data_IF_856899942114
#
_entry.id   IF_856899942114
#
_cell.length_a   1.000
_cell.length_b   1.000
_cell.length_c   1.000
_cell.angle_alpha   90.00
_cell.angle_beta   90.00
_cell.angle_gamma   90.00
#
_symmetry.space_group_name_H-M   'P 1'
#
loop_
_entity.id
_entity.type
_entity.pdbx_description
1 polymer ?
#
# COMPACT_ATOMS: atom_id res chain seq x y z
N UNK A 1 3.07 10.21 -49.87
CA UNK A 1 2.95 9.40 -48.25
C UNK A 1 1.98 9.82 -47.54
N UNK A 2 1.16 8.72 -46.89
CA UNK A 2 0.99 9.13 -45.47
C UNK A 2 1.36 8.27 -44.64
N UNK A 3 1.54 10.05 -43.83
CA UNK A 3 2.14 9.57 -42.55
C UNK A 3 1.38 9.08 -41.48
N UNK A 4 1.96 7.81 -40.99
CA UNK A 4 1.12 6.80 -40.16
C UNK A 4 1.33 8.20 -38.88
N UNK A 5 0.09 8.84 -38.80
CA UNK A 5 -0.15 9.66 -37.24
C UNK A 5 0.25 8.75 -36.27
N UNK A 6 0.92 8.16 -35.05
CA UNK A 6 0.63 7.15 -34.14
C UNK A 6 -0.41 8.54 -33.37
N UNK A 7 -0.90 7.95 -32.52
CA UNK A 7 -2.22 9.08 -31.08
C UNK A 7 -1.30 10.01 -31.01
N UNK A 8 -1.40 11.07 -31.12
CA UNK A 8 -0.81 11.90 -30.74
C UNK A 8 -1.42 12.40 -29.07
N UNK A 9 -0.91 11.78 -27.69
CA UNK A 9 -1.82 12.42 -26.48
C UNK A 9 -1.28 13.42 -26.03
N UNK A 10 -2.46 14.26 -25.13
CA UNK A 10 -1.75 15.38 -24.37
C UNK A 10 -0.48 15.06 -23.01
N UNK A 11 0.50 15.45 -23.20
CA UNK A 11 1.42 15.35 -22.53
C UNK A 11 1.25 15.58 -20.82
N UNK A 12 0.10 16.31 -20.32
CA UNK A 12 -0.06 16.68 -19.35
C UNK A 12 -1.32 16.03 -18.65
N UNK A 13 -2.71 15.57 -19.31
CA UNK A 13 -3.57 14.72 -19.20
C UNK A 13 -3.79 13.26 -20.14
N UNK A 14 -2.92 13.07 -21.43
CA UNK A 14 -3.37 11.53 -21.43
C UNK A 14 -4.31 11.44 -22.81
N UNK A 15 -5.17 12.84 -23.01
CA UNK A 15 -6.20 12.87 -23.21
C UNK A 15 -6.23 12.84 -24.97
N UNK A 16 -6.29 12.16 -25.93
CA UNK A 16 -6.08 11.87 -27.50
C UNK A 16 -7.13 13.22 -28.42
N UNK A 17 -7.93 14.22 -27.55
CA UNK A 17 -8.72 14.91 -28.20
C UNK A 17 -8.14 16.49 -28.08
N UNK A 18 -7.86 16.84 -29.42
CA UNK A 18 -6.99 18.08 -29.24
C UNK A 18 -7.23 18.85 -30.69
N UNK A 19 -7.12 20.35 -30.22
CA UNK A 19 -7.25 21.23 -31.83
C UNK A 19 -5.84 21.80 -32.28
N UNK A 20 -5.80 21.61 -33.43
CA UNK A 20 -4.64 22.09 -34.08
C UNK A 20 -4.98 23.70 -34.09
N UNK A 21 -4.19 24.31 -33.62
CA UNK A 21 -4.00 26.06 -33.33
C UNK A 21 -3.06 26.43 -34.09
N UNK A 22 -1.83 25.96 -34.73
CA UNK A 22 -1.27 26.43 -35.45
C UNK A 22 -0.05 24.74 -35.93
N UNK A 23 0.67 24.94 -36.98
CA UNK A 23 1.15 23.92 -37.54
C UNK A 23 2.00 23.16 -36.86
N UNK A 24 1.67 22.01 -36.45
CA UNK A 24 2.40 21.30 -35.36
C UNK A 24 2.39 21.53 -33.80
N UNK A 25 1.27 22.56 -33.46
CA UNK A 25 1.23 22.77 -31.99
C UNK A 25 -0.53 22.39 -31.63
N UNK A 26 -0.20 22.00 -30.91
CA UNK A 26 -2.09 21.66 -30.36
C UNK A 26 -2.19 22.18 -29.05
N UNK A 27 -3.81 22.21 -28.76
CA UNK A 27 -4.26 22.34 -27.62
C UNK A 27 -5.16 21.05 -27.25
N UNK A 28 -4.77 20.60 -25.90
CA UNK A 28 -5.64 19.94 -25.54
C UNK A 28 -7.17 20.39 -25.30
N UNK A 29 -8.55 19.35 -25.66
CA UNK A 29 -9.83 19.75 -25.39
C UNK A 29 -10.19 19.61 -24.35
N UNK A 30 -9.30 18.62 -23.14
CA UNK A 30 -9.66 18.13 -22.17
C UNK A 30 -9.19 18.86 -21.25
N UNK A 31 -8.19 19.31 -21.42
CA UNK A 31 -7.62 19.96 -20.21
C UNK A 31 -6.63 21.52 -20.25
N UNK A 32 -7.07 21.87 -21.91
CA UNK A 32 -6.54 23.16 -22.65
C UNK A 32 -5.23 23.19 -22.24
N UNK A 33 -4.26 22.30 -21.97
CA UNK A 33 -2.96 22.37 -22.26
C UNK A 33 -2.30 22.51 -23.54
N UNK A 34 -1.63 23.41 -23.98
CA UNK A 34 -1.16 23.71 -25.11
C UNK A 34 0.34 23.04 -25.12
N UNK A 35 0.67 22.18 -26.39
CA UNK A 35 2.11 21.73 -26.66
C UNK A 35 2.32 21.60 -27.73
N UNK A 36 3.78 21.68 -28.38
CA UNK A 36 3.95 20.92 -29.62
C UNK A 36 4.70 19.85 -29.76
N UNK A 37 4.83 19.10 -31.20
CA UNK A 37 5.80 18.14 -31.60
C UNK A 37 7.45 18.74 -32.04
N UNK A 38 8.28 18.38 -31.26
CA UNK A 38 9.43 18.87 -31.28
C UNK A 38 9.93 17.56 -32.17
N UNK A 39 10.26 18.12 -33.33
CA UNK A 39 10.65 17.24 -33.92
C UNK A 39 12.13 17.07 -34.65
N UNK A 40 13.12 16.82 -33.49
CA UNK A 40 13.92 16.40 -33.88
C UNK A 40 14.90 14.94 -34.02
N UNK A 41 14.01 14.14 -33.72
CA UNK A 41 14.08 12.66 -33.88
C UNK A 41 14.19 12.35 -35.48
N UNK A 42 14.87 12.07 -36.01
CA UNK A 42 15.56 11.68 -37.20
C UNK A 42 15.47 9.91 -37.26
N UNK A 43 14.33 9.29 -36.90
CA UNK A 43 14.58 7.72 -36.89
C UNK A 43 15.89 7.40 -38.67
N UNK A 44 17.38 7.36 -38.40
CA UNK A 44 17.59 6.10 -39.85
C UNK A 44 17.40 4.94 -39.97
N UNK A 45 16.30 4.85 -40.85
CA UNK A 45 15.70 2.78 -40.76
C UNK A 45 16.39 2.90 -41.58
N UNK A 46 18.25 1.43 -40.61
CA UNK A 46 18.60 1.19 -41.69
C UNK A 46 18.59 -0.02 -42.48
N UNK A 47 18.17 -0.40 -42.96
CA UNK A 47 17.84 -2.06 -43.75
C UNK A 47 19.05 -2.73 -43.80
N UNK A 48 19.02 -3.85 -43.36
CA UNK A 48 20.32 -5.00 -43.65
C UNK A 48 18.94 -5.89 -44.02
N UNK A 49 19.40 -6.14 -45.38
CA UNK A 49 19.02 -7.40 -45.71
C UNK A 49 19.72 -8.26 -45.49
N UNK A 50 19.80 -9.60 -44.57
CA UNK A 50 20.72 -10.15 -44.10
C UNK A 50 20.78 -11.50 -45.13
N UNK A 51 22.02 -11.93 -45.80
CA UNK A 51 22.20 -12.95 -46.68
C UNK A 51 22.89 -13.98 -45.19
N UNK A 52 22.16 -14.39 -44.71
CA UNK A 52 22.11 -15.72 -44.08
C UNK A 52 23.47 -16.25 -44.53
N UNK A 53 24.67 -16.39 -43.70
CA UNK A 53 26.10 -17.35 -44.23
C UNK A 53 26.76 -17.17 -42.85
N UNK A 54 27.41 -16.12 -41.81
CA UNK A 54 28.40 -15.91 -41.19
C UNK A 54 28.23 -15.98 -39.92
N UNK A 55 27.43 -16.68 -38.91
CA UNK A 55 27.35 -16.82 -37.27
C UNK A 55 27.26 -18.26 -37.36
N UNK A 56 27.62 -18.94 -38.23
CA UNK A 56 28.41 -20.27 -37.85
C UNK A 56 29.26 -20.64 -38.17
N UNK A 57 30.44 -19.51 -38.39
CA UNK A 57 31.91 -19.67 -38.61
C UNK A 57 32.48 -19.13 -37.27
N UNK A 58 32.03 -18.40 -36.64
CA UNK A 58 32.36 -17.71 -35.57
C UNK A 58 32.37 -18.55 -34.44
N UNK A 59 31.13 -19.39 -33.99
CA UNK A 59 31.18 -20.64 -33.34
C UNK A 59 32.65 -21.82 -33.37
N UNK A 60 33.43 -21.83 -34.22
CA UNK A 60 33.90 -22.83 -34.40
C UNK A 60 35.25 -22.62 -34.06
N UNK A 61 35.79 -21.39 -34.18
CA UNK A 61 37.08 -20.84 -34.07
C UNK A 61 37.36 -20.45 -32.63
N UNK A 62 36.61 -20.28 -31.63
CA UNK A 62 36.67 -19.75 -30.59
C UNK A 62 35.84 -20.62 -29.25
N UNK A 63 35.41 -21.89 -29.15
CA UNK A 63 34.83 -22.77 -28.32
C UNK A 63 35.85 -23.04 -27.19
N UNK A 64 36.85 -22.87 -27.15
CA UNK A 64 37.67 -22.97 -25.82
C UNK A 64 37.73 -21.72 -25.03
N UNK A 65 37.80 -20.86 -25.59
CA UNK A 65 38.09 -18.95 -24.88
C UNK A 65 36.68 -19.08 -23.87
N UNK A 66 35.50 -19.12 -24.69
CA UNK A 66 34.08 -19.72 -24.02
C UNK A 66 34.27 -20.52 -22.72
N UNK A 67 34.75 -21.89 -22.64
CA UNK A 67 34.33 -22.69 -22.04
C UNK A 67 35.39 -22.55 -20.60
N UNK A 68 36.35 -21.84 -20.51
CA UNK A 68 37.27 -20.74 -19.65
C UNK A 68 36.21 -20.02 -18.46
N UNK A 69 35.45 -18.85 -19.83
CA UNK A 69 34.72 -17.59 -18.70
C UNK A 69 33.39 -18.13 -18.06
N UNK A 70 33.12 -19.08 -18.34
CA UNK A 70 32.14 -20.25 -17.97
C UNK A 70 32.48 -21.02 -16.85
N UNK A 71 33.39 -21.61 -17.11
CA UNK A 71 34.52 -22.39 -15.69
C UNK A 71 34.69 -21.23 -14.32
N UNK A 72 35.34 -20.50 -14.65
CA UNK A 72 36.15 -19.14 -13.85
C UNK A 72 34.57 -18.55 -12.67
N UNK A 73 33.18 -18.33 -13.71
CA UNK A 73 32.19 -17.83 -12.88
C UNK A 73 31.52 -18.98 -11.84
N UNK A 74 31.32 -20.41 -12.35
CA UNK A 74 31.56 -21.44 -11.68
C UNK A 74 32.05 -21.57 -10.68
N UNK A 75 33.46 -21.30 -10.79
CA UNK A 75 34.79 -21.55 -9.31
C UNK A 75 34.17 -20.60 -8.22
N UNK A 76 34.14 -19.15 -9.06
CA UNK A 76 33.90 -17.98 -7.66
C UNK A 76 32.87 -18.57 -7.17
N UNK A 77 31.76 -19.06 -7.92
CA UNK A 77 30.41 -18.95 -6.98
C UNK A 77 30.33 -20.14 -6.03
N UNK A 78 31.77 -21.40 -6.08
CA UNK A 78 31.64 -22.46 -5.53
C UNK A 78 32.55 -22.13 -4.17
N UNK A 79 33.45 -21.60 -4.48
CA UNK A 79 34.36 -20.87 -3.14
C UNK A 79 33.94 -20.03 -1.86
N UNK A 80 32.67 -19.01 -2.53
CA UNK A 80 31.91 -18.45 -1.49
C UNK A 80 31.28 -19.17 -0.67
N UNK A 81 30.23 -20.30 -1.46
CA UNK A 81 29.70 -21.31 -0.52
C UNK A 81 30.15 -21.92 0.56
N UNK A 82 31.84 -22.30 0.31
CA UNK A 82 32.68 -22.98 1.12
C UNK A 82 33.34 -22.13 2.21
N UNK A 83 33.58 -20.98 2.05
CA UNK A 83 33.94 -19.93 3.27
C UNK A 83 33.59 -19.70 4.33
N UNK A 84 31.91 -19.28 3.80
CA UNK A 84 31.16 -19.11 4.78
C UNK A 84 30.53 -20.19 5.66
N UNK A 85 31.45 -21.13 5.57
CA UNK A 85 30.77 -22.32 6.82
C UNK A 85 32.34 -22.96 7.60
N UNK A 86 33.25 -22.32 7.63
CA UNK A 86 34.41 -22.54 8.30
C UNK A 86 35.04 -21.45 9.49
N UNK A 87 33.86 -21.20 9.77
CA UNK A 87 34.07 -19.51 11.18
C UNK A 87 32.52 -20.22 12.12
N UNK A 88 32.80 -21.02 12.24
CA UNK A 88 31.74 -21.63 13.43
C UNK A 88 33.22 -21.61 14.66
N UNK A 89 33.44 -20.50 15.26
CA UNK A 89 34.43 -20.41 17.00
C UNK A 89 33.58 -21.04 17.54
N UNK A 90 33.40 -22.51 18.00
CA UNK A 90 32.84 -22.87 19.65
C UNK A 90 33.74 -22.70 20.49
N UNK A 91 33.17 -22.61 21.60
CA UNK A 91 33.92 -22.71 22.89
C UNK A 91 35.38 -21.81 23.51
N UNK A 92 35.38 -21.24 24.65
CA UNK A 92 35.49 -21.97 26.00
C UNK A 92 35.73 -21.01 26.77
N UNK A 93 35.26 -21.32 28.04
CA UNK A 93 34.92 -21.01 29.39
C UNK A 93 36.68 -19.98 29.90
N UNK A 94 36.94 -19.10 30.89
CA UNK A 94 37.28 -18.90 32.09
C UNK A 94 38.85 -19.01 31.81
N UNK A 95 39.51 -17.87 31.97
CA UNK A 95 40.60 -17.64 32.98
C UNK A 95 41.03 -16.16 33.29
N UNK A 96 40.84 -16.07 34.93
CA UNK A 96 40.91 -14.93 35.72
C UNK A 96 42.60 -14.42 35.67
N UNK A 97 43.15 -13.29 35.53
CA UNK A 97 44.45 -12.89 35.78
C UNK A 97 44.60 -11.12 36.32
N UNK A 98 44.56 -11.05 37.71
CA UNK A 98 44.82 -10.63 37.86
C UNK A 98 45.72 -9.73 37.21
N UNK A 99 45.58 -8.39 37.41
CA UNK A 99 46.80 -7.39 37.04
C UNK A 99 46.52 -6.16 37.72
N UNK A 100 46.85 -6.04 39.42
CA UNK A 100 46.89 -4.21 40.24
C UNK A 100 47.74 -4.04 39.09
N UNK A 101 47.44 -2.39 38.85
CA UNK A 101 48.37 -1.31 38.83
C UNK A 101 47.54 0.01 39.24
N UNK A 102 47.75 0.31 40.42
CA UNK A 102 48.29 1.46 40.71
C UNK A 102 47.33 2.84 40.57
N UNK A 103 46.74 3.12 40.92
CA UNK A 103 46.34 4.65 41.32
C UNK A 103 47.63 5.78 41.09
N UNK A 104 47.46 6.68 40.16
CA UNK A 104 47.74 7.76 40.63
C UNK A 104 46.99 8.90 40.56
N UNK A 105 46.39 10.06 41.30
CA UNK A 105 45.72 10.93 41.41
C UNK A 105 45.73 11.75 40.87
N UNK A 106 45.11 12.73 39.86
CA UNK A 106 45.18 14.18 39.68
C UNK A 106 43.80 14.81 39.91
N UNK A 107 43.41 15.60 40.48
CA UNK A 107 42.37 16.30 40.96
C UNK A 107 42.14 17.37 39.82
N UNK A 108 41.13 17.62 38.62
CA UNK A 108 40.37 18.17 37.94
C UNK A 108 39.10 18.18 37.25
N UNK A 109 38.30 19.04 37.54
CA UNK A 109 37.34 19.30 37.50
C UNK A 109 35.82 18.55 37.11
N UNK A 110 34.75 18.58 37.74
CA UNK A 110 33.29 18.66 37.35
C UNK A 110 33.50 18.96 36.62
N UNK A 111 33.39 18.84 34.89
CA UNK A 111 32.24 19.00 34.12
C UNK A 111 30.72 18.59 34.10
N UNK A 112 29.91 20.22 34.41
CA UNK A 112 28.77 18.99 34.42
C UNK A 112 28.42 18.61 32.95
N UNK A 113 28.41 17.54 32.90
CA UNK A 113 28.12 16.55 31.59
C UNK A 113 26.92 17.04 31.89
N UNK A 114 27.08 18.05 30.05
CA UNK A 114 24.85 17.90 29.67
C UNK A 114 24.61 16.90 29.53
N UNK A 115 23.19 16.46 29.38
CA UNK A 115 23.26 14.93 29.53
C UNK A 115 22.81 14.52 28.32
N UNK A 116 23.78 13.50 27.24
CA UNK A 116 24.14 12.91 26.52
C UNK A 116 22.29 13.08 25.53
N UNK A 117 22.35 13.99 24.29
CA UNK A 117 20.65 13.86 23.84
C UNK A 117 20.83 12.48 23.16
N UNK A 118 19.65 11.70 23.83
CA UNK A 118 19.28 10.31 23.18
C UNK A 118 19.48 10.48 21.91
N UNK A 119 20.23 9.68 20.84
CA UNK A 119 19.90 9.31 19.70
C UNK A 119 19.43 7.84 19.54
N UNK A 120 18.53 7.67 18.63
CA UNK A 120 17.52 6.55 18.05
C UNK A 120 16.95 6.48 17.11
N UNK A 121 16.84 5.67 16.21
CA UNK A 121 15.78 5.25 14.96
C UNK A 121 14.65 5.12 15.31
N UNK A 122 13.55 5.13 14.40
CA UNK A 122 11.94 5.31 14.30
C UNK A 122 11.74 4.11 13.62
N UNK A 123 11.38 3.01 13.61
CA UNK A 123 10.73 2.55 12.83
C UNK A 123 9.09 1.96 12.89
N UNK A 124 8.41 2.94 11.81
CA UNK A 124 7.22 2.38 12.16
C UNK A 124 6.40 0.94 11.36
N UNK A 125 5.56 0.44 12.39
CA UNK A 125 5.30 -0.73 12.36
C UNK A 125 3.64 -1.04 12.19
N UNK A 126 3.16 0.46 12.37
CA UNK A 126 1.78 0.81 11.83
C UNK A 126 1.70 2.71 11.74
N UNK A 127 0.91 2.92 10.89
CA UNK A 127 0.44 4.06 10.56
C UNK A 127 -1.06 4.66 10.12
N UNK A 128 -1.66 5.18 10.58
CA UNK A 128 -2.90 5.91 10.74
C UNK A 128 -3.45 6.95 10.41
N UNK A 129 -3.70 7.74 9.31
CA UNK A 129 -4.57 9.38 9.56
C UNK A 129 -6.01 9.42 9.58
N UNK A 130 -6.11 10.16 10.65
CA UNK A 130 -7.42 10.26 11.11
C UNK A 130 -7.83 11.79 11.33
N UNK A 131 -8.72 11.97 10.70
CA UNK A 131 -9.29 13.76 10.32
C UNK A 131 -10.48 13.90 11.74
N UNK A 132 -10.48 14.13 12.52
CA UNK A 132 -11.72 14.64 13.58
C UNK A 132 -11.89 16.53 13.27
N UNK A 133 -12.87 16.63 12.81
CA UNK A 133 -13.06 18.19 12.21
C UNK A 133 -11.92 19.09 11.13
N UNK A 134 -11.52 20.26 12.25
CA UNK A 134 -10.56 20.92 11.43
C UNK A 134 -8.85 20.47 11.60
N UNK A 135 -8.82 19.25 12.63
CA UNK A 135 -7.21 18.55 12.72
C UNK A 135 -7.05 17.35 11.97
N UNK A 136 -6.07 16.73 11.75
CA UNK A 136 -5.31 15.93 11.44
C UNK A 136 -4.37 15.19 12.26
N UNK A 137 -5.06 13.98 12.33
CA UNK A 137 -3.66 12.92 13.49
C UNK A 137 -2.96 11.60 12.74
N UNK A 138 -2.22 11.64 13.01
CA UNK A 138 -1.58 10.30 12.68
C UNK A 138 -1.41 9.93 13.76
N UNK A 139 -1.80 8.97 14.18
CA UNK A 139 -1.80 7.19 15.24
C UNK A 139 -0.67 6.53 14.39
N UNK A 140 0.16 5.55 15.22
CA UNK A 140 1.32 5.32 15.17
C UNK A 140 1.44 4.07 16.34
N UNK A 141 2.28 2.66 15.94
CA UNK A 141 2.79 1.91 16.74
C UNK A 141 4.33 2.18 16.01
N UNK A 142 5.23 2.61 16.99
CA UNK A 142 6.72 2.77 16.76
C UNK A 142 7.64 1.93 17.20
N UNK A 143 9.02 1.68 16.75
CA UNK A 143 10.08 1.47 17.49
C UNK A 143 11.07 1.99 17.50
N UNK A 144 11.14 2.70 18.65
CA UNK A 144 12.98 3.33 18.51
C UNK A 144 13.81 2.04 19.29
N UNK A 145 14.64 2.38 18.16
CA UNK A 145 15.88 1.75 18.22
C UNK A 145 17.30 2.68 18.78
N UNK A 146 17.59 2.53 19.89
CA UNK A 146 18.24 3.12 20.54
C UNK A 146 19.80 3.05 20.12
N UNK A 147 20.75 4.13 20.14
CA UNK A 147 22.20 3.41 19.18
C UNK A 147 23.14 3.51 20.95
N UNK A 148 22.75 3.92 21.95
CA UNK A 148 23.20 3.25 23.51
C UNK A 148 23.10 1.76 23.37
N UNK A 149 23.71 1.31 23.46
CA UNK A 149 23.48 -0.41 23.42
C UNK A 149 23.34 -1.07 25.37
N UNK A 150 23.07 0.48 26.22
CA UNK A 150 22.65 0.18 27.63
C UNK A 150 21.39 0.31 27.78
N UNK A 151 20.89 1.15 26.53
CA UNK A 151 18.90 1.66 26.15
C UNK A 151 18.63 0.50 25.60
N UNK A 152 17.74 -0.12 26.14
CA UNK A 152 16.61 -0.77 25.25
C UNK A 152 15.75 -0.45 24.43
N UNK A 153 15.72 -1.34 23.01
CA UNK A 153 14.61 -0.43 22.42
C UNK A 153 13.18 -0.87 22.59
N UNK A 154 12.34 -0.47 22.60
CA UNK A 154 11.34 -0.35 23.08
C UNK A 154 10.38 0.63 22.07
N UNK A 155 8.59 -0.24 22.38
CA UNK A 155 7.75 -0.35 21.40
C UNK A 155 6.85 1.04 21.99
N UNK A 156 6.14 2.25 21.78
CA UNK A 156 5.29 2.95 21.38
C UNK A 156 4.19 3.36 20.28
N UNK A 157 3.24 3.72 21.08
CA UNK A 157 1.83 4.24 20.66
C UNK A 157 1.74 5.74 20.80
N UNK A 158 2.17 6.09 19.41
CA UNK A 158 1.69 7.48 19.49
C UNK A 158 1.05 8.51 18.90
N UNK A 159 0.28 9.64 19.16
CA UNK A 159 -0.49 10.18 18.26
C UNK A 159 0.05 11.82 18.17
N UNK A 160 0.48 11.93 16.75
CA UNK A 160 0.90 13.14 16.38
C UNK A 160 -0.37 14.50 15.68
N UNK A 161 -0.29 15.28 16.37
CA UNK A 161 -1.31 16.28 15.42
C UNK A 161 -0.11 16.79 14.11
N UNK A 162 -0.66 16.59 13.08
CA UNK A 162 -0.33 16.23 11.78
C UNK A 162 0.30 18.25 11.19
N UNK A 163 -0.66 19.20 11.51
CA UNK A 163 -0.53 20.12 11.30
C UNK A 163 -0.06 21.13 12.01
N UNK A 164 0.23 20.71 13.58
CA UNK A 164 1.52 21.30 14.21
C UNK A 164 2.48 20.92 14.71
N UNK A 165 2.73 19.67 13.97
CA UNK A 165 3.90 18.72 13.83
C UNK A 165 4.27 18.32 15.14
N UNK A 166 3.28 18.55 16.42
CA UNK A 166 3.26 17.45 17.44
C UNK A 166 3.34 16.08 18.32
N UNK A 167 3.80 15.85 19.12
CA UNK A 167 2.98 14.76 19.77
C UNK A 167 2.11 15.19 20.77
N UNK A 168 1.00 14.84 20.92
CA UNK A 168 -0.14 14.56 21.41
C UNK A 168 -0.46 13.73 22.59
N UNK A 169 -0.09 12.92 22.58
CA UNK A 169 -0.18 11.34 23.18
C UNK A 169 1.42 10.55 23.21
N UNK A 170 1.93 9.75 23.80
CA UNK A 170 2.65 8.57 23.93
C UNK A 170 2.77 7.83 24.46
N UNK A 171 2.52 6.73 24.65
CA UNK A 171 2.62 5.53 25.43
C UNK A 171 3.42 4.40 25.28
N UNK A 172 4.42 3.76 26.08
CA UNK A 172 5.21 2.54 26.21
C UNK A 172 4.04 1.32 26.00
N UNK A 173 4.45 0.46 24.87
CA UNK A 173 4.15 -0.79 25.23
C UNK A 173 4.76 -1.65 25.88
N UNK A 174 4.65 -2.01 27.02
CA UNK A 174 4.66 -2.87 27.97
C UNK A 174 4.92 -4.07 28.09
N UNK A 175 4.03 -4.59 27.37
CA UNK A 175 3.78 -6.14 26.72
C UNK A 175 4.95 -6.48 25.74
N UNK A 176 4.96 -5.87 24.92
CA UNK A 176 6.36 -6.47 24.00
C UNK A 176 7.41 -5.62 24.72
N UNK A 177 8.33 -6.62 24.10
CA UNK A 177 10.03 -6.68 24.36
C UNK A 177 10.17 -6.28 22.83
N UNK A 178 10.91 -5.25 22.60
CA UNK A 178 11.77 -4.91 21.43
C UNK A 178 13.45 -4.78 21.88
N UNK A 179 13.79 -6.35 21.55
CA UNK A 179 15.19 -6.95 21.91
C UNK A 179 15.79 -6.63 20.45
N UNK A 180 16.95 -5.69 20.89
CA UNK A 180 17.97 -5.43 19.23
C UNK A 180 18.26 -7.12 19.16
N UNK A 181 18.58 -7.72 19.13
CA UNK A 181 19.27 -9.34 19.16
C UNK A 181 18.18 -10.19 18.89
N UNK A 182 17.03 -10.19 19.31
CA UNK A 182 15.92 -11.24 18.83
C UNK A 182 15.01 -10.68 17.26
N UNK A 183 14.63 -11.96 16.91
CA UNK A 183 13.92 -11.95 15.79
C UNK A 183 12.99 -11.08 15.98
N UNK A 184 12.34 -9.36 14.97
CA UNK A 184 11.64 -8.42 15.36
C UNK A 184 10.34 -9.43 15.29
N UNK A 185 9.55 -8.49 15.93
CA UNK A 185 7.87 -8.95 16.56
C UNK A 185 7.66 -8.90 15.12
N UNK A 186 6.45 -9.72 14.78
CA UNK A 186 5.58 -10.36 13.23
C UNK A 186 4.40 -9.21 13.78
N UNK A 187 4.03 -8.11 12.86
CA UNK A 187 3.08 -7.58 12.84
C UNK A 187 1.62 -7.63 12.63
N UNK A 188 0.71 -7.92 11.95
CA UNK A 188 -0.59 -8.04 11.20
C UNK A 188 -1.28 -6.98 11.83
N UNK A 189 -1.82 -6.31 11.14
CA UNK A 189 -3.11 -5.83 11.30
C UNK A 189 -4.81 -5.07 9.77
N UNK A 190 -5.76 -5.08 10.73
CA UNK A 190 -6.51 -5.05 10.17
C UNK A 190 -7.62 -3.82 10.86
N UNK A 191 -8.15 -2.50 9.87
CA UNK A 191 -9.34 -1.85 10.08
C UNK A 191 -10.16 -2.71 10.10
N UNK A 192 -11.01 -3.20 11.13
CA UNK A 192 -12.47 -3.57 11.45
C UNK A 192 -13.23 -2.94 11.28
N UNK A 193 -13.29 -1.51 11.66
CA UNK A 193 -14.32 -0.43 11.35
C UNK A 193 -13.23 0.98 10.93
N UNK A 194 -13.78 2.03 10.45
CA UNK A 194 -13.35 3.19 10.06
C UNK A 194 -13.16 3.83 11.62
N UNK A 195 -13.19 3.00 13.12
CA UNK A 195 -12.87 3.53 14.50
C UNK A 195 -12.36 2.58 14.66
N UNK A 196 -11.79 1.38 14.74
CA UNK A 196 -11.75 0.16 15.20
C UNK A 196 -10.32 -0.45 14.31
N UNK A 197 -9.46 -0.59 14.82
CA UNK A 197 -8.36 -1.33 14.16
C UNK A 197 -7.24 -2.42 15.29
N UNK A 198 -7.66 -3.49 14.92
CA UNK A 198 -6.58 -4.45 15.29
C UNK A 198 -5.74 -4.55 14.94
N UNK A 199 -4.88 -4.79 16.37
CA UNK A 199 -3.08 -5.35 15.66
C UNK A 199 -3.28 -6.71 16.63
N UNK A 200 -2.74 -7.16 15.53
CA UNK A 200 -1.77 -8.79 16.34
C UNK A 200 -0.53 -9.09 16.19
N UNK A 201 -0.05 -9.32 17.24
CA UNK A 201 1.70 -9.09 17.53
C UNK A 201 1.97 -11.25 17.60
N UNK A 202 3.09 -11.12 16.93
CA UNK A 202 3.68 -12.71 17.51
C UNK A 202 2.66 -13.91 17.19
N UNK A 203 1.63 -13.57 16.47
CA UNK A 203 0.37 -14.52 16.70
C UNK A 203 -0.16 -14.69 17.93
N UNK A 204 0.10 -13.70 19.37
CA UNK A 204 -0.09 -14.03 20.25
C UNK A 204 -1.14 -12.72 21.06
N UNK A 205 -0.29 -11.83 20.71
CA UNK A 205 -1.43 -10.36 21.28
C UNK A 205 -2.20 -9.94 20.50
N UNK A 206 -3.25 -9.03 21.38
CA UNK A 206 -4.19 -8.70 20.24
C UNK A 206 -3.87 -7.24 21.26
N UNK A 207 -3.81 -5.80 20.10
CA UNK A 207 -4.73 -4.73 20.44
C UNK A 207 -5.41 -4.24 20.14
N UNK A 208 -6.34 -3.40 20.37
CA UNK A 208 -7.55 -2.94 19.76
C UNK A 208 -6.96 -1.03 19.77
N UNK A 209 -6.68 -0.40 18.61
CA UNK A 209 -6.76 0.74 18.47
C UNK A 209 -8.29 1.64 18.18
N UNK A 210 -8.51 2.31 19.26
CA UNK A 210 -9.91 3.13 19.19
C UNK A 210 -9.36 4.79 19.36
N UNK A 211 -9.59 4.64 17.32
CA UNK A 211 -9.00 6.08 16.29
C UNK A 211 -10.05 7.14 16.86
N UNK A 212 -11.40 6.73 17.28
CA UNK A 212 -12.18 7.81 18.22
C UNK A 212 -11.57 8.59 19.30
N UNK A 213 -11.21 7.63 19.95
CA UNK A 213 -10.34 8.12 21.24
C UNK A 213 -9.09 7.99 21.55
N UNK A 214 -8.83 7.91 20.73
CA UNK A 214 -6.76 7.43 20.74
C UNK A 214 -6.21 6.80 21.46
N UNK A 215 -6.53 5.58 21.84
CA UNK A 215 -6.95 4.85 22.88
C UNK A 215 -6.08 3.59 21.95
N UNK A 216 -5.40 2.39 22.91
CA UNK A 216 -4.21 1.54 22.26
C UNK A 216 -4.98 0.52 23.65
N UNK A 217 -5.42 -0.64 23.68
CA UNK A 217 -5.85 -1.44 24.83
C UNK A 217 -5.54 -2.54 24.37
N UNK A 218 -5.03 -3.55 25.40
CA UNK A 218 -4.47 -5.23 25.10
C UNK A 218 -5.86 -6.02 25.25
N UNK A 219 -6.37 -6.22 24.53
CA UNK A 219 -7.48 -6.80 24.49
C UNK A 219 -7.43 -8.46 24.28
N UNK A 220 -5.71 -8.90 24.89
CA UNK A 220 -5.35 -10.45 24.37
C UNK A 220 -6.73 -11.22 25.38
N UNK A 221 -6.90 -10.80 26.67
CA UNK A 221 -7.61 -11.89 27.57
C UNK A 221 -8.94 -11.58 27.47
N UNK A 222 -9.58 -10.71 26.93
CA UNK A 222 -11.17 -10.29 26.76
C UNK A 222 -11.80 -10.28 25.58
N UNK A 223 -10.46 -10.85 24.80
CA UNK A 223 -11.21 -11.02 23.13
C UNK A 223 -12.60 -11.88 23.25
N UNK A 224 -12.51 -12.86 23.82
CA UNK A 224 -13.45 -13.79 23.69
C UNK A 224 -14.71 -13.84 25.11
N UNK A 225 -14.46 -12.73 25.59
CA UNK A 225 -15.59 -13.20 27.25
C UNK A 225 -16.72 -13.31 26.96
N UNK A 226 -17.28 -12.44 25.84
CA UNK A 226 -18.64 -13.12 25.26
C UNK A 226 -19.11 -14.11 24.81
N UNK A 227 -18.20 -15.58 24.53
CA UNK A 227 -18.13 -16.24 24.77
C UNK A 227 -17.53 -17.60 25.54
N UNK A 228 -18.47 -17.64 26.42
CA UNK A 228 -17.77 -18.54 28.06
C UNK A 228 -17.41 -19.86 27.20
N UNK A 229 -18.10 -20.38 26.21
CA UNK A 229 -17.50 -21.82 25.44
C UNK A 229 -16.23 -21.67 24.54
N UNK A 230 -15.67 -20.91 24.44
CA UNK A 230 -14.26 -20.44 24.29
C UNK A 230 -13.31 -19.43 24.79
N UNK A 231 -13.58 -19.05 26.39
CA UNK A 231 -12.70 -18.37 27.17
C UNK A 231 -11.93 -19.05 28.01
N UNK A 232 -11.29 -20.62 27.47
CA UNK A 232 -10.27 -21.26 27.98
C UNK A 232 -9.21 -20.38 28.19
N UNK A 233 -8.86 -19.11 27.43
CA UNK A 233 -7.44 -18.56 27.08
C UNK A 233 -7.00 -18.65 25.27
N UNK A 234 -5.93 -17.86 25.09
CA UNK A 234 -5.42 -18.10 23.49
C UNK A 234 -3.97 -18.44 23.27
N UNK A 235 -4.45 -20.09 22.87
CA UNK A 235 -2.80 -20.16 22.24
C UNK A 235 -2.60 -19.52 20.92
N UNK A 236 -2.93 -19.44 20.45
CA UNK A 236 -2.60 -18.62 18.88
C UNK A 236 -3.73 -17.93 18.64
N UNK A 237 -3.56 -16.55 17.92
CA UNK A 237 -4.46 -15.94 17.08
C UNK A 237 -3.94 -14.97 15.66
N UNK A 238 -4.73 -15.55 14.49
CA UNK A 238 -3.78 -14.36 13.13
C UNK A 238 -5.24 -13.85 12.68
N UNK A 239 -5.09 -12.78 12.20
CA UNK A 239 -5.58 -11.77 10.93
C UNK A 239 -5.51 -13.01 10.30
N UNK A 240 -6.92 -13.74 9.48
CA UNK A 240 -6.93 -14.22 8.21
C UNK A 240 -8.18 -14.07 7.33
N UNK A 241 -8.21 -14.28 6.01
CA UNK A 241 -9.25 -14.15 5.32
C UNK A 241 -10.01 -15.57 4.56
N UNK A 242 -11.48 -15.19 4.93
CA UNK A 242 -12.27 -16.56 4.82
C UNK A 242 -12.35 -16.65 3.23
N UNK A 243 -12.26 -17.88 3.00
CA UNK A 243 -12.47 -18.48 1.72
C UNK A 243 -14.06 -18.05 1.52
N UNK A 244 -14.14 -17.66 0.01
CA UNK A 244 -15.13 -17.47 -0.32
C UNK A 244 -15.87 -15.96 -0.54
N UNK A 245 -15.42 -15.18 0.85
CA UNK A 245 -16.09 -13.84 0.85
C UNK A 245 -15.39 -12.78 0.92
N UNK A 246 -13.61 -13.04 1.15
CA UNK A 246 -12.60 -12.00 0.90
C UNK A 246 -12.49 -11.70 2.54
N UNK A 247 -13.46 -11.79 3.36
CA UNK A 247 -13.94 -11.12 5.33
C UNK A 247 -12.89 -11.54 5.80
N UNK A 248 -11.90 -10.67 6.56
CA UNK A 248 -10.81 -10.71 7.30
C UNK A 248 -11.54 -11.06 8.85
N UNK A 249 -10.92 -11.96 9.44
CA UNK A 249 -11.98 -12.26 10.77
C UNK A 249 -10.45 -12.84 11.38
N UNK A 250 -10.65 -13.45 12.56
CA UNK A 250 -9.36 -13.70 13.48
C UNK A 250 -9.45 -14.98 13.24
N UNK A 251 -8.95 -15.70 13.03
CA UNK A 251 -8.49 -17.20 13.27
C UNK A 251 -7.82 -17.38 14.79
N UNK A 252 -8.41 -18.28 15.45
CA UNK A 252 -7.80 -18.39 16.94
C UNK A 252 -7.65 -20.01 17.05
N UNK A 253 -6.80 -20.75 17.95
CA UNK A 253 -6.82 -21.36 18.93
C UNK A 253 -6.45 -21.15 20.05
N UNK A 254 -7.69 -21.83 20.83
CA UNK A 254 -7.72 -21.41 22.07
C UNK A 254 -6.73 -22.71 23.18
N UNK A 255 -6.54 -22.00 24.14
CA UNK A 255 -5.88 -23.09 25.30
C UNK A 255 -5.85 -24.52 25.43
N UNK A 256 -7.60 -24.73 25.21
CA UNK A 256 -8.14 -26.00 24.94
C UNK A 256 -8.36 -26.76 23.67
N UNK A 257 -7.25 -25.87 23.22
CA UNK A 257 -7.36 -26.53 21.75
C UNK A 257 -8.49 -26.43 20.44
N UNK A 258 -9.57 -25.51 21.23
CA UNK A 258 -10.83 -25.19 20.20
C UNK A 258 -10.15 -24.34 18.96
N UNK A 259 -10.30 -24.73 18.18
CA UNK A 259 -10.17 -23.86 16.30
C UNK A 259 -11.33 -23.19 16.01
N UNK A 260 -11.47 -21.66 16.19
CA UNK A 260 -12.30 -20.89 15.75
C UNK A 260 -12.21 -19.81 14.88
N UNK A 261 -13.06 -18.97 14.01
CA UNK A 261 -13.28 -17.90 13.38
C UNK A 261 -13.95 -16.83 14.25
N UNK A 262 -13.33 -16.02 14.80
CA UNK A 262 -13.79 -14.71 15.66
C UNK A 262 -14.14 -13.63 14.16
N UNK A 263 -15.61 -12.80 14.56
CA UNK A 263 -15.67 -11.81 13.86
C UNK A 263 -15.67 -10.83 14.51
N UNK A 264 -14.59 -9.84 14.50
CA UNK A 264 -14.61 -8.57 15.55
C UNK A 264 -15.76 -7.95 15.37
N UNK A 265 -16.46 -7.23 14.58
CA UNK A 265 -17.74 -5.93 13.82
C UNK A 265 -18.99 -6.78 14.78
N UNK A 266 -19.33 -8.31 14.07
CA UNK A 266 -20.54 -8.70 14.74
C UNK A 266 -20.75 -9.14 15.86
N UNK A 267 -19.68 -9.26 16.43
CA UNK A 267 -19.23 -9.70 18.02
C UNK A 267 -19.57 -11.27 17.54
N UNK A 268 -19.03 -11.81 16.97
CA UNK A 268 -19.39 -13.55 16.39
C UNK A 268 -18.31 -14.67 16.41
N UNK A 269 -17.87 -15.58 16.76
CA UNK A 269 -17.09 -16.66 16.88
C UNK A 269 -18.17 -17.94 16.74
N UNK A 270 -17.37 -18.52 15.39
CA UNK A 270 -17.58 -19.99 14.67
C UNK A 270 -16.80 -20.70 14.85
N UNK A 271 -16.98 -22.33 15.46
CA UNK A 271 -16.33 -23.16 15.08
C UNK A 271 -15.37 -23.53 13.99
N UNK A 272 -14.36 -23.27 13.68
CA UNK A 272 -13.57 -23.80 12.77
C UNK A 272 -14.03 -25.35 12.09
N UNK A 273 -14.89 -25.62 11.54
CA UNK A 273 -15.84 -26.88 11.36
C UNK A 273 -16.43 -26.99 9.76
N UNK A 274 -16.78 -27.72 9.47
CA UNK A 274 -17.94 -27.72 8.43
C UNK A 274 -18.77 -27.31 8.26
N UNK A 275 -19.66 -26.69 9.21
CA UNK A 275 -20.36 -26.02 9.87
C UNK A 275 -20.56 -24.60 9.58
N UNK A 276 -18.77 -24.24 9.60
CA UNK A 276 -18.87 -22.87 9.22
C UNK A 276 -19.34 -22.31 8.33
N UNK A 277 -19.03 -22.78 7.02
CA UNK A 277 -19.28 -22.49 5.63
C UNK A 277 -20.94 -22.33 5.69
N UNK A 278 -21.89 -23.06 6.30
CA UNK A 278 -23.22 -23.17 5.95
C UNK A 278 -23.60 -22.13 7.15
N UNK A 279 -22.91 -22.08 8.34
CA UNK A 279 -23.23 -20.70 9.00
C UNK A 279 -22.60 -19.58 8.76
N UNK A 280 -21.91 -19.21 8.25
CA UNK A 280 -21.59 -18.26 7.40
C UNK A 280 -22.03 -17.70 6.42
N UNK A 281 -22.54 -18.67 5.36
CA UNK A 281 -23.86 -18.05 4.64
C UNK A 281 -25.00 -17.26 5.01
N UNK A 282 -25.45 -17.97 5.98
CA UNK A 282 -27.09 -17.79 6.86
C UNK A 282 -26.77 -16.27 7.48
N UNK A 283 -25.43 -16.33 8.12
CA UNK A 283 -24.72 -15.03 8.46
C UNK A 283 -25.00 -13.74 7.93
N UNK A 284 -24.09 -13.61 6.82
CA UNK A 284 -23.84 -12.56 5.78
C UNK A 284 -25.62 -12.55 4.85
N UNK A 285 -26.38 -13.62 4.69
CA UNK A 285 -27.65 -13.34 4.30
C UNK A 285 -27.94 -12.34 4.90
N UNK A 286 -28.52 -13.06 5.96
CA UNK A 286 -29.11 -11.89 7.35
C UNK A 286 -28.48 -10.72 7.26
N UNK A 287 -27.13 -10.23 7.18
CA UNK A 287 -26.73 -8.69 7.52
C UNK A 287 -26.59 -8.26 5.92
N UNK A 288 -27.10 -8.62 5.11
CA UNK A 288 -27.00 -8.25 3.76
C UNK A 288 -27.76 -6.95 3.68
N UNK A 289 -26.57 -6.00 3.57
CA UNK A 289 -26.97 -4.43 3.06
C UNK A 289 -27.23 -4.49 1.83
N UNK A 290 -28.20 -3.96 1.16
CA UNK A 290 -29.04 -3.55 -0.22
C UNK A 290 -28.84 -1.66 -0.29
N UNK A 291 -28.07 -1.05 0.29
CA UNK A 291 -27.65 0.21 -0.05
C UNK A 291 -27.14 0.40 -0.97
N UNK A 292 -27.66 1.19 -2.21
CA UNK A 292 -26.73 1.36 -3.36
C UNK A 292 -25.19 2.16 -3.17
N UNK A 293 -24.45 2.06 -4.03
CA UNK A 293 -22.96 2.63 -3.81
C UNK A 293 -22.23 3.18 -5.34
N UNK A 294 -21.82 3.46 -5.70
CA UNK A 294 -20.56 4.33 -6.37
C UNK A 294 -19.20 3.72 -5.96
N UNK A 295 -18.69 3.23 -7.28
CA UNK A 295 -17.30 2.95 -7.10
C UNK A 295 -16.55 3.33 -8.28
N UNK A 296 -15.22 3.45 -8.05
CA UNK A 296 -14.49 3.69 -9.77
C UNK A 296 -13.30 2.54 -9.75
N UNK A 297 -13.20 2.06 -10.89
CA UNK A 297 -12.13 0.81 -10.93
C UNK A 297 -11.11 1.30 -12.32
N UNK A 298 -10.13 0.88 -12.63
CA UNK A 298 -9.45 1.01 -14.32
C UNK A 298 -9.83 -1.10 -14.06
N UNK A 299 -10.14 -0.44 -15.80
CA UNK A 299 -10.12 -1.82 -16.12
C UNK A 299 -8.84 -2.68 -16.73
N UNK A 300 -8.95 -4.14 -16.18
CA UNK A 300 -7.74 -4.46 -16.84
C UNK A 300 -7.83 -5.83 -18.14
N UNK A 301 -7.56 -5.67 -18.90
CA UNK A 301 -7.63 -6.36 -20.25
C UNK A 301 -6.31 -7.65 -20.29
N UNK A 302 -6.61 -9.14 -19.41
CA UNK A 302 -5.57 -10.01 -18.81
C UNK A 302 -5.48 -11.11 -20.37
N UNK A 303 -6.29 -10.58 -21.47
CA UNK A 303 -5.96 -11.44 -22.67
C UNK A 303 -6.00 -10.42 -24.00
N UNK A 304 -6.08 -9.44 -24.10
CA UNK A 304 -5.81 -8.07 -25.17
C UNK A 304 -4.51 -7.35 -24.68
N UNK A 305 -4.37 -6.21 -25.60
CA UNK A 305 -3.49 -5.47 -26.05
C UNK A 305 -3.85 -4.03 -24.60
N UNK A 306 -2.85 -4.07 -23.10
CA UNK A 306 -2.84 -3.16 -22.31
C UNK A 306 -3.53 -2.05 -22.47
N UNK A 307 -4.74 -1.82 -22.61
CA UNK A 307 -5.32 -0.91 -22.49
C UNK A 307 -6.77 -0.14 -21.39
N UNK A 308 -5.89 0.59 -20.12
CA UNK A 308 -7.25 0.36 -19.25
C UNK A 308 -8.18 1.77 -19.49
N UNK A 309 -9.16 1.33 -18.90
CA UNK A 309 -10.45 2.12 -18.99
C UNK A 309 -10.22 2.59 -17.12
N UNK A 310 -11.10 3.74 -17.05
CA UNK A 310 -11.64 4.30 -16.08
C UNK A 310 -13.16 4.23 -15.88
N UNK A 311 -13.67 3.03 -15.16
CA UNK A 311 -14.77 2.85 -15.25
C UNK A 311 -15.86 3.37 -13.39
N UNK A 312 -16.60 4.17 -13.80
CA UNK A 312 -17.30 4.24 -12.88
C UNK A 312 -19.42 3.26 -12.70
N UNK A 313 -18.88 2.47 -11.93
CA UNK A 313 -19.94 1.50 -11.51
C UNK A 313 -21.05 1.79 -10.37
N UNK A 314 -22.39 1.29 -9.80
CA UNK A 314 -23.22 1.27 -9.16
C UNK A 314 -22.92 -0.38 -8.61
N UNK A 315 -23.73 -0.06 -7.49
CA UNK A 315 -23.72 -2.06 -7.02
C UNK A 315 -23.93 -1.48 -5.70
N UNK A 316 -25.07 -3.05 -5.56
CA UNK A 316 -25.11 -2.75 -3.94
C UNK A 316 -24.52 -3.93 -3.02
N UNK A 317 -23.93 -4.00 -1.73
CA UNK A 317 -23.65 -4.67 -1.29
C UNK A 317 -23.86 -4.79 0.14
N UNK A 318 -23.60 -6.31 0.26
CA UNK A 318 -24.60 -7.12 1.65
C UNK A 318 -23.41 -7.25 2.78
N UNK A 319 -22.15 -6.56 2.80
CA UNK A 319 -21.66 -6.42 4.09
C UNK A 319 -21.30 -4.59 4.46
N UNK A 320 -22.06 -3.69 3.69
CA UNK A 320 -22.42 -2.49 3.87
C UNK A 320 -21.43 -1.80 4.24
N UNK A 321 -22.08 -0.16 4.31
CA UNK A 321 -20.50 1.02 3.98
C UNK A 321 -19.46 1.14 4.44
N UNK A 322 -18.80 0.26 4.83
CA UNK A 322 -17.38 0.29 5.69
C UNK A 322 -16.27 -0.37 5.19
N UNK A 323 -16.77 -0.92 3.99
CA UNK A 323 -15.54 -2.10 3.42
C UNK A 323 -15.34 -2.28 1.93
N UNK A 324 -14.84 -1.00 1.76
CA UNK A 324 -14.80 -0.82 0.07
C UNK A 324 -13.51 -0.11 -0.67
N UNK A 325 -12.63 -1.00 -0.95
CA UNK A 325 -12.19 -0.61 -2.11
C UNK A 325 -11.53 -1.57 -2.90
N UNK A 326 -12.43 -1.80 -4.46
CA UNK A 326 -12.82 -2.35 -5.32
C UNK A 326 -11.15 -1.20 -6.04
N UNK A 327 -10.28 -2.43 -5.94
CA UNK A 327 -9.33 -1.58 -6.37
C UNK A 327 -8.76 -1.75 -8.12
N UNK A 328 -9.52 -3.23 -9.04
CA UNK A 328 -9.35 -3.54 -9.71
C UNK A 328 -10.43 -3.83 -10.73
N UNK A 329 -11.07 -3.92 -12.26
CA UNK A 329 -11.91 -4.54 -12.72
C UNK A 329 -11.34 -5.48 -13.99
N UNK A 330 -11.66 -6.61 -14.53
CA UNK A 330 -10.81 -7.47 -15.27
C UNK A 330 -12.01 -7.35 -16.48
N UNK A 331 -12.09 -7.04 -17.39
CA UNK A 331 -12.44 -7.00 -18.74
C UNK A 331 -12.48 -8.53 -19.24
N UNK A 332 -13.87 -8.92 -19.32
CA UNK A 332 -14.43 -10.04 -19.95
C UNK A 332 -15.56 -10.38 -20.58
N UNK A 333 -15.97 -11.41 -21.21
CA UNK A 333 -16.35 -11.03 -22.51
C UNK A 333 -17.79 -12.19 -22.15
N UNK A 334 -17.70 -12.57 -20.87
CA UNK A 334 -19.46 -12.95 -20.23
C UNK A 334 -20.48 -12.76 -19.53
N UNK A 335 -21.62 -12.54 -19.78
CA UNK A 335 -22.53 -12.29 -18.82
C UNK A 335 -22.66 -13.44 -18.07
N UNK A 336 -23.43 -12.96 -17.15
CA UNK A 336 -24.02 -14.26 -16.25
C UNK A 336 -25.05 -15.34 -16.33
N UNK A 337 -25.52 -14.68 -17.09
CA UNK A 337 -26.91 -15.04 -17.86
C UNK A 337 -26.88 -15.93 -19.26
N UNK A 338 -25.61 -16.69 -19.76
CA UNK A 338 -25.67 -17.15 -21.07
C UNK A 338 -25.63 -16.34 -22.51
N UNK A 339 -25.87 -15.14 -22.04
CA UNK A 339 -26.06 -14.25 -23.64
C UNK A 339 -24.87 -14.23 -24.41
N UNK A 340 -24.77 -13.49 -25.33
CA UNK A 340 -23.62 -14.16 -26.13
C UNK A 340 -22.71 -12.12 -25.45
N UNK A 341 -21.38 -12.50 -26.01
CA UNK A 341 -20.56 -11.84 -25.31
C UNK A 341 -20.84 -10.06 -26.20
N UNK A 342 -20.79 -8.97 -24.49
CA UNK A 342 -20.91 -7.47 -25.20
C UNK A 342 -19.89 -6.93 -26.36
N UNK A 343 -20.08 -7.25 -27.50
CA UNK A 343 -18.66 -6.71 -28.32
C UNK A 343 -18.90 -5.10 -28.25
N UNK A 344 -19.01 -4.08 -27.18
CA UNK A 344 -18.81 -3.22 -27.41
C UNK A 344 -17.85 -2.61 -26.34
N UNK A 345 -16.80 -1.98 -26.51
CA UNK A 345 -15.50 -1.10 -25.28
C UNK A 345 -16.64 -0.51 -24.46
N UNK A 346 -18.09 -0.25 -24.11
CA UNK A 346 -19.00 0.34 -23.42
C UNK A 346 -18.87 -0.52 -22.27
N UNK A 347 -19.84 -1.51 -22.87
CA UNK A 347 -20.08 -3.21 -21.98
C UNK A 347 -19.27 -4.09 -21.83
N UNK A 348 -18.31 -4.04 -22.26
CA UNK A 348 -17.26 -5.58 -22.02
C UNK A 348 -16.09 -5.54 -20.46
N UNK A 349 -16.90 -5.10 -19.83
CA UNK A 349 -16.75 -4.83 -18.46
C UNK A 349 -17.13 -5.88 -17.31
N UNK A 350 -15.92 -7.28 -17.48
CA UNK A 350 -15.93 -8.08 -16.14
C UNK A 350 -15.57 -6.98 -15.49
N UNK A 351 -15.85 -7.31 -13.50
CA UNK A 351 -15.18 -6.89 -12.88
C UNK A 351 -14.93 -8.13 -11.96
N UNK A 352 -13.68 -8.21 -11.87
CA UNK A 352 -13.32 -9.09 -10.27
C UNK A 352 -13.65 -8.50 -9.54
N UNK A 353 -14.66 -8.59 -8.90
CA UNK A 353 -15.32 -7.95 -6.96
C UNK A 353 -13.87 -9.27 -6.60
N UNK A 354 -13.60 -9.05 -5.59
CA UNK A 354 -11.62 -9.54 -5.29
C UNK A 354 -12.83 -11.00 -4.77
N UNK A 355 -12.47 -11.89 -5.38
CA UNK A 355 -12.68 -13.32 -5.05
C UNK A 355 -14.02 -13.46 -5.13
N UNK A 356 -15.13 -13.86 -5.92
CA UNK A 356 -16.05 -14.50 -5.42
C UNK A 356 -17.19 -14.16 -4.57
N UNK A 357 -16.75 -12.64 -4.08
CA UNK A 357 -18.20 -12.38 -3.13
C UNK A 357 -19.61 -12.87 -3.49
N UNK A 358 -20.40 -13.33 -3.03
CA UNK A 358 -21.82 -13.62 -3.34
C UNK A 358 -22.70 -12.35 -2.82
N UNK A 359 -21.67 -11.13 -2.44
CA UNK A 359 -22.01 -10.18 -2.14
C UNK A 359 -22.18 -8.99 -2.27
N UNK A 360 -21.66 -8.65 -3.91
CA UNK A 360 -21.48 -7.32 -4.56
C UNK A 360 -22.48 -7.97 -5.59
N UNK A 361 -23.57 -7.10 -6.10
CA UNK A 361 -24.71 -6.96 -7.27
C UNK A 361 -24.19 -5.31 -7.82
N UNK A 362 -23.74 -5.76 -8.80
CA UNK A 362 -24.15 -4.76 -10.16
C UNK A 362 -24.81 -4.37 -10.66
N UNK A 363 -25.00 -3.02 -10.65
CA UNK A 363 -26.45 -2.65 -11.23
C UNK A 363 -26.32 -1.65 -11.95
N UNK A 364 -25.53 -1.05 -12.79
CA UNK A 364 -25.14 -0.52 -13.42
C UNK A 364 -23.09 0.31 -13.94
N UNK A 365 -22.81 0.60 -15.35
CA UNK A 365 -21.55 0.95 -15.27
C UNK A 365 -21.42 1.80 -16.15
N UNK A 366 -20.65 2.42 -16.22
CA UNK A 366 -20.24 3.40 -17.20
C UNK A 366 -18.13 3.86 -17.98
N UNK A 367 -17.84 3.27 -18.59
CA UNK A 367 -16.77 4.40 -18.88
C UNK A 367 -16.53 5.97 -18.87
N UNK A 368 -16.04 6.42 -18.27
CA UNK A 368 -15.95 7.59 -17.55
C UNK A 368 -14.80 8.89 -18.47
N UNK A 369 -14.20 8.25 -19.27
CA UNK A 369 -13.13 8.17 -19.95
C UNK A 369 -12.93 7.44 -21.16
N UNK A 370 -14.05 7.76 -22.23
CA UNK A 370 -13.81 6.73 -23.37
C UNK A 370 -12.56 6.95 -24.29
N UNK A 371 -12.19 8.23 -24.18
CA UNK A 371 -11.20 8.65 -25.33
C UNK A 371 -9.86 8.91 -24.73
N UNK A 372 -9.39 8.00 -23.64
CA UNK A 372 -8.49 8.52 -22.79
C UNK A 372 -7.52 7.22 -22.56
N UNK A 373 -6.31 7.71 -22.87
CA UNK A 373 -5.01 6.77 -22.85
C UNK A 373 -4.47 6.73 -21.40
N UNK A 374 -4.52 5.35 -20.87
CA UNK A 374 -3.51 5.28 -19.40
C UNK A 374 -2.24 4.59 -19.50
N UNK A 375 -1.12 5.04 -19.09
CA UNK A 375 -0.15 4.04 -18.36
C UNK A 375 0.32 3.75 -17.34
N UNK A 376 0.00 2.55 -16.61
CA UNK A 376 -0.15 2.16 -15.46
C UNK A 376 -0.89 2.89 -14.22
N UNK A 377 -2.60 3.06 -14.46
CA UNK A 377 -3.08 3.17 -13.53
C UNK A 377 -3.02 3.25 -12.58
N UNK A 378 -3.71 3.80 -11.61
CA UNK A 378 -4.31 3.37 -10.49
C UNK A 378 -5.41 4.56 -9.81
N UNK A 379 -6.58 4.24 -8.68
CA UNK A 379 -7.30 5.21 -7.88
C UNK A 379 -6.44 5.23 -6.56
N UNK A 380 -6.44 6.34 -6.92
CA UNK A 380 -5.50 6.54 -5.41
C UNK A 380 -6.37 7.15 -3.84
N UNK A 381 -7.42 7.83 -4.48
CA UNK A 381 -8.64 8.34 -3.27
C UNK A 381 -9.65 8.27 -4.66
N UNK A 382 -10.72 8.18 -3.29
CA UNK A 382 -12.24 8.04 -3.92
C UNK A 382 -13.24 8.16 -2.98
N UNK A 383 -14.10 9.04 -3.20
CA UNK A 383 -15.47 9.06 -1.86
C UNK A 383 -16.44 8.36 -3.28
N UNK A 384 -16.82 7.79 -2.02
CA UNK A 384 -18.48 7.00 -2.55
C UNK A 384 -19.43 8.51 -2.66
N UNK A 385 -20.04 8.69 -4.38
CA UNK A 385 -21.12 9.70 -4.02
C UNK A 385 -22.10 9.83 -3.72
N UNK A 386 -22.69 8.47 -3.24
CA UNK A 386 -23.82 8.53 -2.70
C UNK A 386 -23.98 8.79 -1.38
N UNK A 387 -22.59 8.74 -0.12
CA UNK A 387 -22.50 9.81 1.15
C UNK A 387 -21.58 10.73 0.56
N UNK A 388 -20.89 11.18 -0.04
CA UNK A 388 -20.80 12.23 0.13
C UNK A 388 -20.95 13.39 -1.07
N UNK A 389 -20.78 14.57 -0.69
CA UNK A 389 -22.16 15.52 -0.66
C UNK A 389 -21.09 16.80 -1.75
N UNK A 390 -19.54 16.23 -1.35
CA UNK A 390 -18.74 16.88 -2.52
C UNK A 390 -17.86 15.41 -3.09
N UNK A 391 -18.32 14.84 -3.79
CA UNK A 391 -17.47 13.63 -4.32
C UNK A 391 -16.19 13.66 -5.00
N UNK A 392 -14.81 13.41 -4.48
CA UNK A 392 -13.81 13.24 -5.35
C UNK A 392 -13.26 11.72 -5.31
N UNK A 393 -12.59 11.92 -7.17
CA UNK A 393 -12.02 10.83 -7.38
C UNK A 393 -10.33 11.74 -7.72
N UNK A 394 -9.70 11.11 -7.29
CA UNK A 394 -8.25 11.12 -7.57
C UNK A 394 -7.61 9.74 -8.24
N UNK A 395 -6.82 9.66 -9.25
CA UNK A 395 -5.85 9.03 -9.43
C UNK A 395 -4.53 8.99 -10.26
N UNK A 396 -3.56 8.43 -10.26
CA UNK A 396 -2.39 8.38 -10.63
C UNK A 396 -2.19 7.65 -11.91
N UNK A 397 -1.58 8.19 -12.93
CA UNK A 397 -0.89 7.75 -14.43
C UNK A 397 0.21 7.60 -14.61
N UNK A 398 0.92 6.80 -15.33
CA UNK A 398 2.69 7.49 -15.59
C UNK A 398 2.03 8.28 -16.90
N UNK A 399 3.36 9.56 -17.06
CA UNK A 399 3.42 10.44 -17.92
C UNK A 399 3.43 9.95 -19.42
N UNK A 400 3.97 8.17 -19.41
CA UNK A 400 4.16 7.51 -21.05
C UNK A 400 4.23 6.27 -20.06
N UNK A 401 4.26 5.17 -21.69
CA UNK A 401 4.59 3.94 -21.54
C UNK A 401 5.80 3.43 -20.88
N UNK A 402 6.80 4.43 -20.75
CA UNK A 402 7.95 3.92 -20.24
C UNK A 402 8.38 3.78 -19.12
N UNK A 403 8.91 2.49 -18.85
CA UNK A 403 9.71 1.77 -17.41
C UNK A 403 9.68 3.02 -16.15
N UNK A 404 10.52 4.35 -16.48
CA UNK A 404 11.00 4.97 -15.76
C UNK A 404 10.10 6.07 -15.73
N UNK A 405 8.90 6.37 -16.67
CA UNK A 405 8.09 7.42 -16.57
C UNK A 405 7.52 7.36 -15.05
N UNK A 406 7.61 9.11 -14.60
CA UNK A 406 7.18 9.43 -13.15
C UNK A 406 5.17 9.31 -13.15
N UNK A 407 4.74 9.28 -12.18
CA UNK A 407 3.52 9.56 -12.10
C UNK A 407 2.91 10.64 -12.69
N UNK A 408 1.54 11.14 -13.00
CA UNK A 408 0.79 12.16 -12.72
C UNK A 408 -0.01 11.72 -11.63
N UNK A 409 -0.55 12.69 -10.86
CA UNK A 409 -1.62 13.04 -9.70
C UNK A 409 -2.96 13.67 -10.56
N UNK A 410 -3.72 13.47 -10.30
CA UNK A 410 -5.25 14.15 -10.44
C UNK A 410 -6.87 13.83 -10.86
N UNK A 411 -7.07 14.88 -10.35
CA UNK A 411 -8.41 14.98 -10.04
C UNK A 411 -9.33 14.43 -11.16
N UNK A 412 -10.61 13.93 -11.37
CA UNK A 412 -11.40 13.26 -12.04
C UNK A 412 -12.92 14.22 -11.82
N UNK A 413 -13.38 14.87 -12.63
CA UNK A 413 -14.62 15.00 -12.53
C UNK A 413 -15.42 13.83 -12.92
N UNK A 414 -16.27 13.33 -11.87
CA UNK A 414 -17.03 12.00 -11.71
C UNK A 414 -17.70 12.23 -12.51
N UNK A 415 -18.38 13.43 -13.55
CA UNK A 415 -19.72 12.96 -14.07
C UNK A 415 -19.37 12.92 -15.55
N UNK A 416 -18.42 13.70 -16.00
CA UNK A 416 -17.72 14.03 -17.35
C UNK A 416 -16.48 13.10 -17.54
N UNK A 417 -15.69 12.92 -16.62
CA UNK A 417 -14.23 12.62 -16.83
C UNK A 417 -13.26 13.29 -16.70
N UNK A 418 -13.74 14.73 -17.12
CA UNK A 418 -12.60 15.87 -17.36
C UNK A 418 -12.00 15.69 -16.54
N UNK A 419 -10.27 16.20 -16.58
CA UNK A 419 -9.44 16.54 -15.31
C UNK A 419 -9.64 17.84 -15.04
N UNK A 420 -9.91 17.62 -13.66
CA UNK A 420 -9.91 19.01 -12.62
C UNK A 420 -8.97 20.01 -12.18
N UNK A 421 -7.92 19.19 -12.10
CA UNK A 421 -6.43 19.16 -11.85
C UNK A 421 -5.25 18.38 -12.43
N UNK A 422 -4.10 18.75 -12.63
CA UNK A 422 -3.06 17.62 -12.35
C UNK A 422 -1.55 18.10 -11.76
N UNK A 423 -1.47 17.07 -11.02
CA UNK A 423 -0.06 17.42 -10.26
C UNK A 423 0.94 16.29 -10.64
N UNK A 424 1.94 16.97 -11.29
CA UNK A 424 3.23 16.59 -12.00
C UNK A 424 4.70 16.53 -11.30
N UNK A 425 4.70 15.84 -10.42
CA UNK A 425 6.17 16.18 -9.24
C UNK A 425 6.61 14.89 -9.21
N UNK A 426 7.85 15.10 -10.01
CA UNK A 426 9.24 14.03 -9.98
C UNK A 426 9.91 14.01 -8.79
N UNK A 427 10.06 14.84 -7.68
CA UNK A 427 10.30 14.88 -6.59
C UNK A 427 9.74 13.84 -5.73
N UNK A 428 8.59 13.05 -5.85
CA UNK A 428 7.96 12.36 -4.75
C UNK A 428 7.07 11.80 -5.21
N UNK A 429 7.26 10.81 -4.26
CA UNK A 429 5.52 9.34 -5.06
C UNK A 429 4.63 9.30 -4.04
N UNK A 430 3.38 9.72 -4.03
CA UNK A 430 2.29 9.98 -3.36
C UNK A 430 1.62 8.66 -3.14
N UNK A 431 1.65 7.78 -2.18
CA UNK A 431 1.14 6.74 -1.52
C UNK A 431 -0.33 6.58 -1.32
N UNK A 432 -0.94 7.45 -0.23
CA UNK A 432 -2.28 7.76 -0.09
C UNK A 432 -2.61 8.67 -0.20
N UNK A 433 -3.82 9.24 -0.26
CA UNK A 433 -4.40 10.34 -0.12
C UNK A 433 -5.26 10.02 0.69
N UNK A 434 -6.05 11.25 1.15
CA UNK A 434 -6.96 11.32 2.77
C UNK A 434 -7.70 12.80 2.44
N UNK A 435 -9.42 12.89 2.37
CA UNK A 435 -9.96 14.18 2.96
C UNK A 435 -9.66 14.44 3.53
N UNK A 436 -9.61 15.80 3.94
CA UNK A 436 -9.43 17.02 4.92
C UNK A 436 -10.16 18.42 4.81
N UNK A 437 -11.12 18.41 5.31
CA UNK A 437 -11.80 19.53 4.80
C UNK A 437 -12.33 19.80 3.19
N UNK A 438 -12.01 20.85 2.97
CA UNK A 438 -12.24 21.19 1.45
C UNK A 438 -11.09 20.54 0.77
N UNK A 439 -10.21 20.25 1.41
CA UNK A 439 -8.24 20.29 0.84
C UNK A 439 -8.41 18.50 0.98
N UNK A 440 -7.16 17.96 0.42
CA UNK A 440 -6.76 17.02 0.97
C UNK A 440 -5.40 16.42 1.75
N UNK A 441 -4.87 15.52 2.15
CA UNK A 441 -4.05 15.13 2.93
C UNK A 441 -3.30 13.83 2.27
N UNK A 442 -1.85 14.24 1.64
CA UNK A 442 -1.27 12.73 0.88
C UNK A 442 0.54 12.12 1.90
N UNK A 443 0.47 11.35 1.52
CA UNK A 443 1.51 10.39 2.22
C UNK A 443 2.18 10.08 1.54
N UNK A 444 3.60 10.17 1.43
CA UNK A 444 5.03 10.17 1.00
C UNK A 444 5.56 9.04 1.72
N UNK A 445 5.74 9.02 2.84
CA UNK A 445 5.95 7.96 3.73
C UNK A 445 5.25 8.10 5.22
N UNK A 446 5.54 7.09 6.23
CA UNK A 446 5.13 7.09 7.48
C UNK A 446 5.26 8.58 8.30
N UNK A 447 6.77 9.10 8.14
CA UNK A 447 7.17 10.02 8.45
C UNK A 447 6.68 11.71 7.42
N UNK A 448 6.34 11.60 6.41
CA UNK A 448 6.49 12.60 5.22
C UNK A 448 4.61 12.27 4.74
N UNK A 449 4.08 13.88 5.19
CA UNK A 449 2.71 14.21 4.35
C UNK A 449 2.67 15.38 3.53
N UNK A 450 1.36 15.91 3.31
CA UNK A 450 1.31 17.37 2.64
C UNK A 450 0.22 17.57 2.58
N UNK A 451 -0.09 18.85 2.29
CA UNK A 451 -1.84 19.53 2.15
C UNK A 451 -1.54 19.93 0.68
N UNK A 452 -2.52 19.30 -0.38
CA UNK A 452 -3.26 19.61 -1.48
C UNK A 452 -4.52 20.29 -1.56
N UNK A 453 -4.54 21.35 -1.80
CA UNK A 453 -5.72 22.14 -2.28
C UNK A 453 -6.93 22.13 -2.95
N UNK A 454 -8.38 22.37 -3.16
CA UNK A 454 -9.17 21.97 -3.87
C UNK A 454 -8.52 22.04 -5.25
N UNK A 455 -7.81 23.47 -5.92
CA UNK A 455 -7.04 23.26 -7.05
C UNK A 455 -5.81 22.50 -7.41
N UNK A 456 -5.58 21.68 -6.54
CA UNK A 456 -4.65 20.65 -7.15
C UNK A 456 -2.94 21.34 -6.80
N UNK A 457 -2.97 22.64 -5.88
CA UNK A 457 -1.89 22.64 -5.45
C UNK A 457 -1.23 22.44 -4.08
N UNK A 458 0.08 22.18 -4.27
CA UNK A 458 0.55 21.50 -2.98
C UNK A 458 1.17 22.48 -1.98
N UNK A 459 0.16 22.91 -0.53
CA UNK A 459 0.18 23.93 -0.11
C UNK A 459 1.10 23.81 0.94
N UNK A 460 2.06 22.68 1.67
CA UNK A 460 2.84 22.26 2.60
C UNK A 460 3.14 20.85 2.40
N UNK A 461 4.14 21.04 2.72
CA UNK A 461 5.18 19.48 2.95
C UNK A 461 5.32 19.57 4.42
N UNK A 462 4.97 18.09 4.92
CA UNK A 462 4.98 17.81 6.61
C UNK A 462 6.24 16.88 6.89
N UNK A 463 7.55 17.13 7.24
CA UNK A 463 8.09 15.67 7.99
C UNK A 463 7.52 15.79 9.41
N UNK A 464 7.15 14.86 9.88
CA UNK A 464 6.78 14.32 11.35
C UNK A 464 8.45 14.85 12.11
N UNK A 465 8.24 15.44 13.07
CA UNK A 465 9.52 15.77 14.02
C UNK A 465 10.21 14.59 14.26
N UNK A 466 11.93 14.38 13.97
CA UNK A 466 12.38 13.04 14.54
C UNK A 466 12.59 13.58 15.66
N UNK A 467 12.27 12.47 16.26
CA UNK A 467 12.09 12.46 18.03
C UNK A 467 13.52 13.09 18.82
N UNK A 468 13.60 13.98 18.23
CA UNK A 468 15.12 14.15 19.01
C UNK A 468 14.32 15.32 20.87
N UNK A 469 14.50 15.07 21.55
CA UNK A 469 14.10 15.47 22.68
C UNK A 469 15.58 16.25 23.12
N UNK A 470 15.05 17.68 22.99
CA UNK A 470 16.26 18.35 23.89
C UNK A 470 15.33 18.58 25.04
N UNK A 471 15.69 18.59 25.81
CA UNK A 471 15.39 18.61 27.28
C UNK A 471 15.49 19.58 27.52
#
# INVERSE_FOLDING_TARGET
>A
MAKQIKVISCPNCGSVQKTEIKPEHYRCDNCNTEYFLDNDDINVNVNYESNSGEFANFLNANGKLILMIVGVIAGISLVGVITSNLFKSDSRTKNYYNSQTTSISTPVKSTVTEPKKKTFTVNYHYHSLVSKGDKAYIISIVQRDYDDYKEKNKYYFIIHDLLTNKIIKEEEIKELEADKYKAKNDWDFHDFSQTKTYLVVNKKYVFLIDKSNFNLTNVTSSLLNSFPQYNTGLASIKIDETQGSGEKVFRILTDDGQKIYYYPIYDKALPDNNDFYMTKKDFIKQNKDTSEHIAFAFSNDPYGQYNPKLIKFKFTNSMGKNYYTITTSTVGEHPLDGSPAFTDDANAYWFDTPRRNESNEIISHQNLTPNRLYFNPGIIYADDPVISKDPALIIKTKKSASPDANYNYQRIDINSGKVIWTISEDKFKIKNIYRFNNNFIFEQSSDKYGIITPDGTIKQEITLSKESKEK
#
